data_IF_244939382353
#
_entry.id   IF_244939382353
#
_cell.length_a   1.000
_cell.length_b   1.000
_cell.length_c   1.000
_cell.angle_alpha   90.00
_cell.angle_beta   90.00
_cell.angle_gamma   90.00
#
_symmetry.space_group_name_H-M   'P 1'
#
loop_
_entity.id
_entity.type
_entity.pdbx_description
1 polymer ?
#
# COMPACT_ATOMS: atom_id res chain seq x y z
N UNK A 1 22.06 -21.03 8.48
CA UNK A 1 21.71 -19.57 7.61
C UNK A 1 20.77 -18.78 8.23
N UNK A 2 19.92 -19.08 9.19
CA UNK A 2 18.00 -18.49 9.18
C UNK A 2 18.44 -17.49 10.36
N UNK A 3 19.09 -18.12 11.28
CA UNK A 3 19.20 -16.94 12.38
C UNK A 3 19.96 -15.81 12.68
N UNK A 4 20.66 -14.90 11.74
CA UNK A 4 21.18 -13.57 11.38
C UNK A 4 19.62 -12.59 11.07
N UNK A 5 18.72 -13.15 10.16
CA UNK A 5 17.68 -12.54 9.49
C UNK A 5 16.51 -11.87 10.74
N UNK A 6 16.45 -12.76 11.54
CA UNK A 6 15.06 -12.39 12.21
C UNK A 6 15.63 -11.71 13.02
N UNK A 7 16.72 -11.30 13.48
CA UNK A 7 16.91 -9.96 14.68
C UNK A 7 16.83 -9.08 14.26
N UNK A 8 16.62 -8.39 12.62
CA UNK A 8 15.89 -6.81 12.78
C UNK A 8 15.24 -6.40 12.90
N UNK A 9 14.05 -7.08 12.89
CA UNK A 9 12.54 -6.33 12.44
C UNK A 9 12.42 -6.66 14.17
N UNK A 10 12.62 -7.54 14.82
CA UNK A 10 12.46 -7.78 16.72
C UNK A 10 13.37 -6.13 17.17
N UNK A 11 15.05 -5.97 16.66
CA UNK A 11 15.67 -4.97 17.35
C UNK A 11 14.94 -3.72 17.00
N UNK A 12 14.33 -3.50 15.54
CA UNK A 12 13.10 -2.16 15.69
C UNK A 12 12.20 -2.21 16.26
N UNK A 13 11.30 -3.14 16.55
CA UNK A 13 10.02 -2.69 17.10
C UNK A 13 10.47 -2.49 18.54
N UNK A 14 11.33 -3.37 19.75
CA UNK A 14 11.74 -2.85 20.71
C UNK A 14 12.79 -1.69 21.03
N UNK A 15 13.57 -1.01 19.55
CA UNK A 15 13.70 0.74 19.69
C UNK A 15 12.50 1.17 19.96
N UNK A 16 12.09 1.35 18.79
CA UNK A 16 10.29 2.09 18.60
C UNK A 16 9.79 1.99 20.14
N UNK A 17 9.36 0.79 20.07
CA UNK A 17 8.95 0.60 21.32
C UNK A 17 9.34 1.21 23.03
N UNK A 18 10.64 1.15 23.30
CA UNK A 18 11.30 2.34 23.86
C UNK A 18 11.43 3.66 23.99
N UNK A 19 10.80 4.19 22.45
CA UNK A 19 10.42 5.68 22.84
C UNK A 19 9.14 5.63 21.53
N UNK A 20 8.05 5.30 22.36
CA UNK A 20 6.79 4.94 21.29
C UNK A 20 5.86 6.34 21.15
N UNK A 21 6.42 7.41 21.79
CA UNK A 21 5.88 8.46 20.98
C UNK A 21 6.79 8.91 20.10
N UNK A 22 8.19 8.99 19.74
CA UNK A 22 9.00 9.53 18.86
C UNK A 22 8.47 9.07 17.26
N UNK A 23 8.71 10.20 16.41
CA UNK A 23 8.77 9.68 14.87
C UNK A 23 9.53 8.33 14.87
N UNK A 24 8.41 7.52 14.06
CA UNK A 24 8.57 6.02 13.42
C UNK A 24 8.71 6.02 12.11
N UNK A 25 9.41 5.24 11.61
CA UNK A 25 8.82 4.23 10.04
C UNK A 25 8.65 2.86 10.18
N UNK A 26 8.35 1.88 9.81
CA UNK A 26 8.49 0.47 10.19
C UNK A 26 7.37 -0.48 8.97
N UNK A 27 8.49 -1.18 8.74
CA UNK A 27 7.67 -2.19 7.47
C UNK A 27 7.83 -3.84 7.95
N UNK A 28 7.33 -4.35 7.89
CA UNK A 28 7.19 -6.01 7.96
C UNK A 28 6.98 -6.87 7.17
N UNK A 29 7.14 -8.15 7.50
CA UNK A 29 6.87 -9.25 6.63
C UNK A 29 6.33 -10.59 7.29
N UNK A 30 5.34 -10.93 7.99
CA UNK A 30 5.04 -11.89 8.74
C UNK A 30 4.61 -13.59 8.61
N UNK A 31 5.30 -14.36 8.34
CA UNK A 31 4.94 -15.91 8.00
C UNK A 31 4.29 -17.02 9.24
N UNK A 32 3.59 -17.71 8.86
CA UNK A 32 3.63 -19.05 9.98
C UNK A 32 4.48 -19.84 9.40
N UNK A 33 5.59 -20.38 10.75
CA UNK A 33 6.48 -21.04 10.89
C UNK A 33 5.60 -22.21 11.62
N UNK A 34 5.89 -23.97 11.29
CA UNK A 34 5.79 -25.40 12.00
C UNK A 34 4.24 -25.29 11.40
N UNK A 35 3.51 -24.58 10.39
CA UNK A 35 2.76 -25.43 10.12
C UNK A 35 2.72 -26.31 8.63
N UNK A 36 1.79 -26.52 8.01
CA UNK A 36 1.69 -27.05 6.94
C UNK A 36 0.59 -26.65 5.95
N UNK A 37 0.99 -27.03 4.94
CA UNK A 37 0.11 -26.82 3.78
C UNK A 37 -0.70 -28.00 3.31
N UNK A 38 -2.31 -27.53 3.19
CA UNK A 38 -3.33 -28.49 3.18
C UNK A 38 -4.25 -27.95 1.80
N UNK A 39 -3.97 -28.00 0.92
CA UNK A 39 -4.34 -27.39 -0.61
C UNK A 39 -3.77 -26.28 -0.61
N UNK A 40 -4.58 -25.09 -0.64
CA UNK A 40 -3.92 -24.01 -0.79
C UNK A 40 -4.49 -23.12 0.34
N UNK A 41 -4.28 -24.07 1.62
CA UNK A 41 -4.82 -22.93 3.21
C UNK A 41 -3.54 -23.86 3.83
N UNK A 42 -2.75 -22.96 4.87
CA UNK A 42 -1.87 -22.88 5.86
C UNK A 42 -2.10 -23.08 6.89
N UNK A 43 -2.28 -24.35 7.45
CA UNK A 43 -2.82 -24.88 8.87
C UNK A 43 -1.63 -25.07 9.90
N UNK A 44 -2.42 -24.32 11.32
CA UNK A 44 -1.22 -24.66 12.34
C UNK A 44 -0.05 -23.86 11.96
N UNK A 45 0.83 -24.01 13.16
CA UNK A 45 2.22 -22.91 12.77
C UNK A 45 1.67 -21.41 13.73
N UNK A 46 2.95 -20.68 14.08
CA UNK A 46 2.91 -19.53 14.48
C UNK A 46 3.56 -18.46 13.67
N UNK A 47 2.78 -16.72 13.88
CA UNK A 47 3.56 -15.66 12.56
C UNK A 47 4.99 -15.62 13.68
N UNK A 48 5.95 -15.43 12.36
CA UNK A 48 7.46 -14.58 12.53
C UNK A 48 7.77 -14.03 11.55
N UNK A 49 8.16 -13.08 12.12
CA UNK A 49 8.83 -11.92 11.30
C UNK A 49 10.10 -12.67 10.36
N UNK A 50 10.02 -12.19 9.17
CA UNK A 50 11.00 -12.50 8.50
C UNK A 50 11.67 -11.22 7.60
N UNK A 51 12.92 -10.73 6.80
CA UNK A 51 13.31 -9.77 6.37
C UNK A 51 13.00 -9.81 4.80
N UNK A 52 12.46 -10.71 4.22
CA UNK A 52 12.09 -11.42 2.51
C UNK A 52 11.73 -12.98 2.97
N UNK A 53 11.46 -13.31 1.50
CA UNK A 53 10.54 -14.46 1.27
C UNK A 53 10.22 -14.45 -0.48
N UNK A 54 10.24 -15.54 -0.76
CA UNK A 54 9.76 -16.37 -2.22
C UNK A 54 8.60 -16.65 -2.08
N UNK A 55 7.53 -16.06 -3.00
CA UNK A 55 6.26 -16.45 -2.16
C UNK A 55 6.17 -18.01 -2.75
N UNK A 56 5.71 -18.97 -1.86
CA UNK A 56 5.49 -20.44 -2.04
C UNK A 56 4.32 -20.18 -3.43
N UNK A 57 4.24 -21.31 -4.55
CA UNK A 57 3.78 -21.68 -5.68
C UNK A 57 2.31 -21.91 -5.36
N UNK A 58 1.82 -22.38 -3.83
CA UNK A 58 0.40 -22.87 -3.20
C UNK A 58 0.10 -21.72 -2.72
N UNK A 59 0.83 -20.15 -2.43
CA UNK A 59 0.21 -19.97 -1.95
C UNK A 59 -0.84 -18.35 -2.75
N UNK A 60 -2.18 -18.29 -2.62
CA UNK A 60 -3.40 -17.77 -2.80
C UNK A 60 -4.23 -16.88 -1.75
N UNK A 61 -4.70 -16.07 -2.30
CA UNK A 61 -5.54 -15.21 -1.03
C UNK A 61 -6.13 -16.50 -0.24
N UNK A 62 -6.70 -15.65 0.77
CA UNK A 62 -6.89 -16.61 2.04
C UNK A 62 -6.25 -17.72 2.22
N UNK A 63 -4.87 -18.09 1.91
CA UNK A 63 -3.75 -18.99 2.48
C UNK A 63 -3.62 -19.31 4.07
N UNK A 64 -3.27 -17.73 4.79
CA UNK A 64 -3.13 -17.79 6.60
C UNK A 64 -2.05 -18.10 5.98
N UNK A 65 -1.14 -18.23 5.66
CA UNK A 65 0.51 -18.17 5.21
C UNK A 65 1.04 -16.65 5.74
N UNK A 66 0.74 -15.78 5.38
CA UNK A 66 1.38 -14.25 5.52
C UNK A 66 0.69 -13.94 6.12
N UNK A 67 0.91 -13.18 7.56
CA UNK A 67 0.06 -12.61 8.23
C UNK A 67 -0.67 -11.45 7.66
N UNK A 68 -2.14 -11.36 7.79
CA UNK A 68 -3.27 -10.81 7.13
C UNK A 68 -2.67 -10.31 5.55
N UNK A 69 -1.98 -11.46 5.30
CA UNK A 69 -2.36 -11.45 3.86
C UNK A 69 -1.02 -10.80 3.02
N UNK A 70 -0.50 -10.34 3.63
CA UNK A 70 0.62 -9.05 2.82
C UNK A 70 1.77 -8.43 3.42
N UNK A 71 1.95 -7.00 3.38
CA UNK A 71 3.24 -6.61 3.69
C UNK A 71 2.51 -5.47 4.47
N UNK A 72 3.33 -4.99 6.18
CA UNK A 72 2.51 -4.24 6.81
C UNK A 72 3.59 -3.21 6.74
N UNK A 73 3.56 -1.60 6.00
CA UNK A 73 4.00 -0.20 6.32
C UNK A 73 3.22 0.62 7.33
N UNK A 74 4.00 1.29 8.31
CA UNK A 74 3.88 2.05 9.41
C UNK A 74 4.12 2.93 9.97
N UNK A 75 3.76 4.28 10.14
CA UNK A 75 4.11 5.47 11.04
C UNK A 75 3.14 5.51 11.73
N UNK A 76 3.87 7.15 12.77
CA UNK A 76 2.58 7.07 14.01
C UNK A 76 1.33 7.59 13.12
N UNK A 77 1.12 7.82 12.10
CA UNK A 77 -0.07 8.28 11.53
C UNK A 77 -1.16 7.05 10.98
N UNK A 78 -0.36 6.71 10.26
CA UNK A 78 -0.80 5.16 9.58
C UNK A 78 -0.21 4.33 9.42
N UNK A 79 -1.31 2.94 9.01
CA UNK A 79 -0.35 1.57 8.52
C UNK A 79 -1.25 1.19 7.40
N UNK A 80 -0.41 0.30 6.61
CA UNK A 80 -0.97 0.33 5.21
C UNK A 80 -0.28 -1.48 4.98
N UNK A 81 -1.28 -2.28 4.38
CA UNK A 81 -1.24 -3.33 3.89
C UNK A 81 -1.28 -3.83 2.36
N UNK A 82 0.23 -3.89 2.22
CA UNK A 82 -0.13 -4.38 0.55
C UNK A 82 -0.25 -6.18 0.50
N UNK A 83 -1.14 -6.43 0.12
CA UNK A 83 -1.31 -8.01 -0.87
C UNK A 83 -0.43 -8.69 -1.83
N UNK A 84 0.12 -9.65 -0.92
CA UNK A 84 1.13 -10.36 -1.91
C UNK A 84 0.32 -11.64 -2.81
N UNK A 85 -0.51 -11.74 -2.89
CA UNK A 85 -1.23 -12.61 -3.61
C UNK A 85 -1.41 -11.72 -5.50
N UNK A 86 -2.76 -12.16 -6.17
CA UNK A 86 -2.44 -11.82 -7.39
C UNK A 86 -3.58 -10.32 -7.81
N UNK A 87 -3.81 -10.44 -6.09
CA UNK A 87 -5.17 -9.23 -5.85
C UNK A 87 -4.11 -7.86 -5.95
N UNK A 88 -2.86 -7.81 -5.26
CA UNK A 88 -1.61 -6.61 -5.38
C UNK A 88 -2.27 -5.04 -5.00
N UNK A 89 -3.59 -5.22 -4.18
CA UNK A 89 -4.00 -4.45 -3.61
C UNK A 89 -3.65 -3.52 -2.58
N UNK A 90 -3.33 -2.65 -1.77
CA UNK A 90 -3.09 -1.60 -0.90
C UNK A 90 -4.43 -1.50 0.24
N UNK A 91 -4.66 -2.03 1.17
CA UNK A 91 -5.65 -1.57 1.99
C UNK A 91 -4.79 -0.45 3.24
N UNK A 92 -6.07 -0.12 4.02
CA UNK A 92 -5.49 1.03 4.88
C UNK A 92 -5.82 0.75 6.23
N UNK A 93 -4.95 0.33 7.34
CA UNK A 93 -4.93 0.36 8.32
C UNK A 93 -5.21 1.53 9.42
N UNK A 94 -6.21 1.98 9.35
CA UNK A 94 -6.57 3.13 10.49
C UNK A 94 -5.89 2.91 11.58
N UNK A 95 -5.75 3.71 12.52
CA UNK A 95 -4.90 4.16 13.63
C UNK A 95 -5.89 5.16 14.32
N UNK A 96 -6.53 4.50 15.98
CA UNK A 96 -6.52 5.43 16.59
C UNK A 96 -5.11 5.96 17.62
N UNK A 97 -4.38 5.53 17.60
CA UNK A 97 -3.18 5.69 18.03
C UNK A 97 -1.78 6.03 17.69
N UNK A 98 -0.96 6.67 18.26
CA UNK A 98 0.43 7.14 17.43
C UNK A 98 1.44 6.23 17.72
N UNK A 99 1.04 5.12 18.51
CA UNK A 99 2.19 3.92 18.94
C UNK A 99 2.29 3.10 17.75
N UNK A 100 3.38 2.21 17.73
CA UNK A 100 3.51 1.09 17.04
C UNK A 100 2.58 -0.26 17.00
N UNK A 101 2.03 -0.65 16.19
CA UNK A 101 0.63 -1.41 15.85
C UNK A 101 0.79 -2.60 15.32
N UNK A 102 1.64 -2.85 13.73
CA UNK A 102 1.51 -3.77 13.31
C UNK A 102 2.15 -5.08 13.96
N UNK A 103 3.05 -5.42 14.93
CA UNK A 103 3.31 -6.34 15.47
C UNK A 103 2.26 -7.39 15.91
N UNK A 104 1.04 -6.79 16.55
CA UNK A 104 -0.10 -7.33 17.56
C UNK A 104 -1.12 -7.53 16.24
N UNK A 105 -1.04 -6.84 15.09
CA UNK A 105 -2.26 -6.93 14.19
C UNK A 105 -2.26 -8.66 13.75
N UNK A 106 -3.65 -9.18 13.67
CA UNK A 106 -3.96 -10.01 12.29
C UNK A 106 -3.11 -11.51 13.60
N UNK A 107 -2.95 -11.44 14.92
CA UNK A 107 -1.81 -12.78 15.52
C UNK A 107 -3.17 -13.23 16.36
N UNK A 108 -4.13 -13.20 16.37
CA UNK A 108 -6.04 -13.79 16.95
C UNK A 108 -6.87 -14.23 16.08
N UNK A 109 -6.35 -14.06 14.91
CA UNK A 109 -7.72 -14.68 14.30
C UNK A 109 -6.82 -14.31 12.69
N UNK A 110 -7.85 -15.00 11.64
CA UNK A 110 -7.61 -14.18 9.68
C UNK A 110 -8.31 -12.78 10.09
N UNK A 111 -9.71 -12.81 10.49
CA UNK A 111 -10.48 -11.69 10.41
C UNK A 111 -9.83 -10.44 11.13
N UNK A 112 -9.51 -10.94 12.63
CA UNK A 112 -9.56 -9.54 14.15
C UNK A 112 -9.25 -8.26 13.11
N UNK A 113 -8.29 -7.85 12.51
CA UNK A 113 -8.03 -6.67 12.41
C UNK A 113 -8.90 -5.76 11.67
N UNK A 114 -10.10 -6.89 10.87
CA UNK A 114 -11.25 -6.09 10.18
C UNK A 114 -12.30 -5.18 11.02
N UNK A 115 -12.11 -5.78 12.12
CA UNK A 115 -12.99 -5.37 13.51
C UNK A 115 -12.04 -4.28 14.64
N UNK A 116 -13.21 -3.46 15.34
CA UNK A 116 -12.78 -2.16 15.56
C UNK A 116 -12.05 -2.29 17.20
N UNK A 117 -10.96 -2.26 16.47
CA UNK A 117 -9.66 -2.44 17.89
C UNK A 117 -9.45 -0.57 18.61
N UNK A 118 -8.75 -1.07 19.85
CA UNK A 118 -8.59 0.36 20.47
C UNK A 118 -7.32 0.87 19.73
N UNK A 119 -6.55 0.07 19.09
CA UNK A 119 -5.23 0.99 18.21
C UNK A 119 -5.88 1.11 16.64
N UNK A 120 -7.54 0.68 16.04
CA UNK A 120 -7.65 1.20 15.08
C UNK A 120 -8.26 -0.50 14.42
N UNK A 121 -8.67 -0.50 13.31
CA UNK A 121 -9.02 -1.40 12.10
C UNK A 121 -8.36 -1.32 10.80
N UNK A 122 -8.35 -2.23 10.32
CA UNK A 122 -8.48 -2.33 8.43
C UNK A 122 -9.59 -1.43 7.98
N UNK A 123 -9.62 -0.19 7.13
CA UNK A 123 -10.95 1.04 7.23
C UNK A 123 -10.94 0.88 5.91
N UNK A 124 -10.20 0.65 4.82
CA UNK A 124 -10.73 0.46 3.40
C UNK A 124 -10.81 -1.08 3.01
N UNK A 125 -11.61 -1.25 1.94
CA UNK A 125 -12.19 -2.56 1.07
C UNK A 125 -12.39 -1.83 0.06
N UNK A 126 -10.34 -2.77 -1.02
CA UNK A 126 -10.37 -2.61 -2.31
C UNK A 126 -10.87 -3.39 -3.35
N UNK A 127 -12.11 -3.93 -2.38
CA UNK A 127 -12.79 -5.27 -3.31
C UNK A 127 -11.86 -6.17 -4.30
N UNK A 128 -12.49 -6.30 -5.50
CA UNK A 128 -12.01 -6.84 -6.89
C UNK A 128 -11.20 -6.15 -7.18
N UNK A 129 -10.69 -5.28 -7.29
CA UNK A 129 -9.49 -3.99 -7.33
C UNK A 129 -8.68 -3.78 -7.12
N UNK A 130 -7.74 -2.68 -7.47
CA UNK A 130 -6.41 -1.84 -6.57
C UNK A 130 -7.18 -1.16 -5.48
N UNK A 131 -6.23 -1.17 -4.71
CA UNK A 131 -6.21 -0.66 -3.63
C UNK A 131 -5.76 0.77 -3.80
N UNK A 132 -5.53 1.70 -2.57
CA UNK A 132 -4.97 3.21 -2.88
C UNK A 132 -3.41 2.87 -3.02
N UNK A 133 -3.11 3.69 -4.21
CA UNK A 133 -1.82 4.09 -4.80
C UNK A 133 -1.15 2.37 -5.39
N UNK A 134 -1.97 1.19 -5.36
CA UNK A 134 -1.27 0.06 -5.81
C UNK A 134 -1.02 0.39 -7.07
N UNK A 135 -0.57 -0.44 -7.93
CA UNK A 135 0.02 -0.83 -9.41
C UNK A 135 -1.00 -1.90 -10.09
N UNK A 136 -0.61 -1.68 -11.48
CA UNK A 136 -1.22 -2.79 -12.40
C UNK A 136 -0.92 -2.15 -13.49
N UNK A 137 -1.73 -2.84 -14.56
CA UNK A 137 -1.92 -2.18 -16.33
C UNK A 137 -3.17 -2.28 -17.16
N UNK A 138 -3.78 -0.84 -16.93
CA UNK A 138 -5.15 -0.67 -17.62
C UNK A 138 -4.94 -1.27 -19.08
N UNK A 139 -5.87 -2.24 -18.78
CA UNK A 139 -7.03 -3.15 -20.29
C UNK A 139 -7.90 -1.82 -20.79
N UNK A 140 -7.66 -1.14 -21.70
CA UNK A 140 -8.74 -0.14 -22.11
C UNK A 140 -9.71 -1.11 -22.92
N UNK A 141 -9.29 -1.90 -23.67
CA UNK A 141 -10.52 -2.96 -24.26
C UNK A 141 -11.68 -3.45 -23.54
N UNK A 142 -11.13 -3.94 -21.86
CA UNK A 142 -12.13 -4.39 -21.24
C UNK A 142 -12.25 -3.44 -20.29
N UNK A 143 -11.75 -1.94 -20.04
CA UNK A 143 -12.14 -0.98 -19.03
C UNK A 143 -12.03 -1.57 -18.13
N UNK A 144 -10.42 -2.08 -17.24
CA UNK A 144 -10.60 -2.83 -16.09
C UNK A 144 -9.22 -2.59 -16.15
N UNK A 145 -8.27 -2.57 -14.57
CA UNK A 145 -7.07 -2.33 -14.27
C UNK A 145 -6.87 -4.26 -14.18
N UNK A 146 -5.70 -4.52 -14.71
CA UNK A 146 -5.20 -5.95 -14.81
C UNK A 146 -4.00 -6.08 -13.31
N UNK A 147 -4.41 -6.99 -12.90
CA UNK A 147 -3.00 -6.93 -11.62
C UNK A 147 -2.54 -8.47 -11.56
N UNK A 148 -2.23 -8.84 -10.87
CA UNK A 148 -0.77 -9.86 -10.84
C UNK A 148 -1.24 -11.26 -11.02
N UNK A 149 -1.83 -11.65 -11.93
CA UNK A 149 -2.79 -12.89 -11.88
C UNK A 149 -1.84 -13.80 -12.12
N UNK A 150 -0.81 -13.21 -13.44
CA UNK A 150 0.12 -14.56 -13.88
C UNK A 150 1.25 -13.97 -13.50
N UNK A 151 2.05 -14.27 -12.62
CA UNK A 151 3.71 -14.13 -12.04
C UNK A 151 4.23 -15.49 -12.16
N UNK A 152 5.70 -15.76 -12.55
CA UNK A 152 5.94 -16.68 -12.51
C UNK A 152 6.98 -16.77 -10.86
N UNK A 153 7.48 -15.86 -10.32
CA UNK A 153 8.21 -16.08 -9.37
C UNK A 153 7.41 -14.35 -8.64
N UNK A 154 7.63 -14.36 -7.56
CA UNK A 154 7.29 -13.23 -6.57
C UNK A 154 8.38 -13.38 -5.31
N UNK A 155 9.55 -12.07 -5.29
CA UNK A 155 10.10 -12.29 -4.04
C UNK A 155 9.83 -11.08 -3.49
N UNK A 156 9.86 -11.04 -2.01
CA UNK A 156 10.12 -9.89 -0.70
C UNK A 156 10.71 -10.06 -0.49
N UNK A 157 11.17 -8.26 0.05
CA UNK A 157 12.26 -8.02 1.11
C UNK A 157 11.68 -6.99 1.80
N UNK A 158 11.82 -6.69 2.70
CA UNK A 158 11.48 -5.38 3.86
C UNK A 158 13.13 -5.08 4.78
N UNK A 159 12.71 -3.61 4.55
CA UNK A 159 14.14 -2.86 5.40
C UNK A 159 13.49 -1.69 5.92
N UNK A 160 14.44 -2.06 7.36
CA UNK A 160 13.87 -0.68 8.25
C UNK A 160 15.03 0.14 8.34
N UNK A 161 14.81 1.26 8.28
CA UNK A 161 16.00 2.48 7.77
C UNK A 161 15.79 2.99 9.57
N UNK A 162 16.34 4.40 9.78
CA UNK A 162 16.29 5.08 10.91
C UNK A 162 15.37 6.61 10.82
N UNK A 163 15.06 6.94 9.20
CA UNK A 163 13.94 8.19 9.44
C UNK A 163 12.86 7.47 7.76
N UNK A 164 13.16 6.23 7.65
CA UNK A 164 12.11 5.56 6.68
C UNK A 164 12.17 3.78 6.34
N UNK A 165 11.12 3.36 6.12
CA UNK A 165 11.17 1.81 5.94
C UNK A 165 10.44 1.45 4.67
N UNK A 166 11.38 0.18 3.75
CA UNK A 166 10.43 0.03 2.61
C UNK A 166 10.23 -1.49 2.58
N UNK A 167 9.24 -1.85 1.68
CA UNK A 167 9.55 -3.37 0.92
C UNK A 167 9.77 -3.02 -0.75
N UNK A 168 10.49 -3.71 -0.51
CA UNK A 168 10.29 -4.35 -2.10
C UNK A 168 9.93 -5.73 -2.69
N UNK A 169 9.59 -5.80 -4.00
CA UNK A 169 8.84 -6.95 -4.26
C UNK A 169 9.10 -6.87 -5.55
N UNK A 170 9.67 -8.14 -6.27
CA UNK A 170 10.28 -8.65 -7.51
C UNK A 170 9.79 -9.44 -8.43
N UNK A 171 8.52 -9.18 -9.04
CA UNK A 171 7.36 -10.05 -9.59
C UNK A 171 8.16 -10.43 -11.40
N UNK A 172 8.34 -11.53 -11.60
CA UNK A 172 9.54 -12.31 -12.23
C UNK A 172 8.77 -12.44 -13.40
N UNK A 173 8.59 -12.31 -14.70
CA UNK A 173 7.91 -12.75 -15.88
C UNK A 173 6.07 -12.36 -15.46
N UNK A 174 5.78 -11.21 -15.54
CA UNK A 174 4.93 -10.89 -14.91
C UNK A 174 3.70 -10.55 -16.46
N UNK A 175 2.94 -11.29 -16.60
CA UNK A 175 2.06 -11.40 -18.31
C UNK A 175 1.00 -11.32 -17.87
N UNK A 176 0.49 -10.07 -19.12
CA UNK A 176 -1.16 -9.91 -18.80
C UNK A 176 -1.34 -9.99 -20.17
N UNK A 177 -1.34 -8.90 -21.47
CA UNK A 177 -1.14 -8.77 -23.26
C UNK A 177 0.08 -8.69 -23.41
N UNK A 178 0.55 -9.73 -24.74
CA UNK A 178 1.64 -9.23 -25.49
C UNK A 178 2.91 -9.94 -24.31
N UNK A 179 4.27 -9.63 -24.67
CA UNK A 179 5.25 -10.06 -24.00
C UNK A 179 5.23 -10.13 -22.49
N UNK A 180 5.56 -11.00 -21.48
CA UNK A 180 6.09 -10.97 -19.96
C UNK A 180 7.11 -9.98 -19.93
N UNK A 181 6.78 -9.39 -18.81
CA UNK A 181 8.30 -8.28 -18.49
C UNK A 181 8.20 -8.94 -16.52
N UNK A 182 9.60 -8.42 -16.18
CA UNK A 182 10.06 -8.10 -14.84
C UNK A 182 9.40 -7.04 -14.35
N UNK A 183 8.85 -6.55 -13.50
CA UNK A 183 8.29 -5.40 -12.32
C UNK A 183 9.07 -5.31 -10.68
N UNK A 184 9.77 -4.65 -10.57
CA UNK A 184 10.14 -4.66 -9.40
C UNK A 184 9.06 -3.47 -8.58
N UNK A 185 8.62 -3.39 -7.63
CA UNK A 185 8.22 -2.00 -7.05
C UNK A 185 8.89 -2.04 -5.57
N UNK A 186 8.92 -0.41 -5.05
CA UNK A 186 9.78 -0.28 -3.75
C UNK A 186 8.91 0.39 -3.02
N UNK A 187 7.60 0.26 -2.39
CA UNK A 187 7.05 1.14 -1.52
C UNK A 187 8.24 1.49 -0.05
N UNK A 188 7.81 3.17 0.06
CA UNK A 188 8.73 3.61 1.18
C UNK A 188 7.68 4.15 1.80
N UNK A 189 7.82 3.84 2.88
CA UNK A 189 7.26 4.67 4.44
C UNK A 189 8.32 5.88 4.99
N UNK A 190 7.83 7.17 5.52
CA UNK A 190 8.46 7.50 5.95
C UNK A 190 7.82 7.71 7.95
N UNK A 191 8.86 8.36 8.37
CA UNK A 191 8.58 9.02 9.96
C UNK A 191 8.14 10.00 9.79
N UNK A 192 7.41 10.57 9.14
CA UNK A 192 6.35 11.55 8.96
C UNK A 192 5.62 11.56 8.05
N UNK A 193 4.25 12.47 8.11
CA UNK A 193 2.74 12.54 7.53
C UNK A 193 2.45 11.04 6.86
N UNK A 194 1.56 10.95 6.08
CA UNK A 194 0.73 9.59 5.73
C UNK A 194 1.19 9.16 4.37
N UNK A 195 2.27 9.33 3.89
CA UNK A 195 2.68 9.14 2.43
C UNK A 195 3.31 8.10 2.31
N UNK A 196 3.27 7.74 1.10
CA UNK A 196 4.25 6.14 1.19
C UNK A 196 4.71 6.47 -0.28
N UNK A 197 5.91 6.75 -1.06
CA UNK A 197 6.06 6.52 -1.95
C UNK A 197 6.31 5.56 -2.85
N UNK A 198 6.01 4.93 -3.74
CA UNK A 198 6.39 3.82 -5.01
C UNK A 198 7.30 4.06 -6.12
N UNK A 199 8.01 3.32 -5.91
CA UNK A 199 9.11 3.34 -7.36
C UNK A 199 8.83 2.11 -8.59
N UNK A 200 8.48 2.12 -9.59
CA UNK A 200 8.00 1.33 -10.31
C UNK A 200 9.68 1.46 -11.28
N UNK A 201 9.81 -0.41 -11.31
CA UNK A 201 10.78 -0.61 -12.51
C UNK A 201 10.72 -1.55 -13.55
N UNK A 202 10.63 -1.52 -14.57
CA UNK A 202 9.95 -2.32 -15.45
C UNK A 202 11.76 -2.67 -15.99
N UNK A 203 12.04 -4.19 -16.65
CA UNK A 203 12.73 -4.70 -17.76
C UNK A 203 12.91 -4.06 -19.06
N UNK A 204 11.56 -3.58 -19.40
CA UNK A 204 10.84 -2.89 -20.82
C UNK A 204 9.95 -2.30 -20.84
N UNK A 205 9.83 -1.22 -21.84
CA UNK A 205 8.96 -0.18 -21.50
C UNK A 205 7.47 -0.87 -21.68
N UNK A 206 6.32 -0.73 -20.77
CA UNK A 206 5.22 -1.04 -21.14
C UNK A 206 3.75 -0.02 -20.77
N UNK A 207 3.09 -0.18 -21.83
CA UNK A 207 2.10 0.70 -21.76
C UNK A 207 1.18 0.01 -21.59
N UNK A 208 0.45 0.99 -20.34
CA UNK A 208 -0.65 1.35 -19.54
C UNK A 208 -0.59 0.75 -18.11
N UNK A 209 0.79 0.44 -17.83
CA UNK A 209 1.21 0.72 -16.28
C UNK A 209 0.72 2.26 -15.87
N UNK A 210 -0.51 1.73 -14.73
CA UNK A 210 -1.60 2.76 -14.06
C UNK A 210 -1.32 2.84 -12.40
N UNK A 211 -1.67 3.69 -11.81
CA UNK A 211 -2.02 3.55 -10.39
C UNK A 211 -3.39 3.84 -10.18
N UNK A 212 -3.93 4.04 -8.55
CA UNK A 212 -5.06 4.82 -8.54
C UNK A 212 -5.93 4.61 -7.26
N UNK A 213 -7.34 4.89 -6.99
CA UNK A 213 -7.40 5.26 -5.69
C UNK A 213 -8.93 4.35 -6.19
N UNK A 214 -9.91 3.72 -5.56
CA UNK A 214 -10.80 3.26 -5.16
C UNK A 214 -12.29 3.85 -5.43
N UNK A 215 -13.06 3.83 -6.67
CA UNK A 215 -13.72 4.41 -6.79
C UNK A 215 -14.71 3.78 -6.57
N UNK A 216 -15.18 4.74 -5.57
CA UNK A 216 -16.53 4.47 -4.05
C UNK A 216 -18.04 5.01 -4.88
N UNK A 217 -18.90 4.86 -4.55
CA UNK A 217 -20.35 4.87 -5.38
C UNK A 217 -21.15 6.53 -4.51
N UNK A 218 -20.98 7.36 -4.75
CA UNK A 218 -21.61 9.00 -4.40
C UNK A 218 -20.52 9.66 -3.93
N UNK A 219 -18.98 9.18 -4.46
CA UNK A 219 -17.63 9.88 -3.56
C UNK A 219 -17.28 10.74 -4.87
N UNK A 220 -17.20 11.88 -4.65
CA UNK A 220 -16.94 12.85 -6.34
C UNK A 220 -15.18 12.51 -6.20
N UNK A 221 -14.43 12.79 -7.18
CA UNK A 221 -13.01 12.82 -7.13
C UNK A 221 -12.88 13.96 -7.11
N UNK A 222 -11.33 14.75 -6.89
CA UNK A 222 -11.22 16.08 -7.04
C UNK A 222 -9.78 15.60 -7.58
N UNK A 223 -9.69 16.67 -8.34
CA UNK A 223 -7.74 16.78 -9.09
C UNK A 223 -7.27 18.31 -8.35
N UNK A 224 -6.11 18.55 -8.54
CA UNK A 224 -4.73 19.61 -8.60
C UNK A 224 -3.86 19.17 -8.48
N UNK A 225 -3.44 20.43 -9.65
CA UNK A 225 -1.98 20.56 -10.37
C UNK A 225 -1.05 21.29 -9.31
N UNK A 226 0.30 21.18 -9.64
CA UNK A 226 1.17 22.10 -8.99
C UNK A 226 1.29 23.37 -9.54
N UNK A 227 1.69 24.54 -9.06
CA UNK A 227 1.42 25.87 -9.84
C UNK A 227 2.99 25.58 -10.94
N UNK A 228 3.98 24.96 -10.74
CA UNK A 228 4.62 24.81 -12.04
C UNK A 228 4.27 23.89 -12.91
N UNK A 229 2.85 23.17 -12.88
CA UNK A 229 2.61 21.90 -13.61
C UNK A 229 3.50 20.85 -14.01
N UNK A 230 4.66 20.45 -12.66
CA UNK A 230 5.26 18.84 -12.60
C UNK A 230 4.49 18.09 -11.69
N UNK A 231 3.42 18.02 -11.36
CA UNK A 231 3.16 17.17 -10.64
C UNK A 231 1.31 17.50 -10.63
N UNK A 232 0.82 16.40 -10.11
CA UNK A 232 -0.92 16.36 -9.77
C UNK A 232 -1.52 15.48 -9.07
N UNK A 233 -2.35 15.17 -8.60
CA UNK A 233 -3.33 14.43 -7.85
C UNK A 233 -4.39 14.22 -8.38
N UNK A 234 -4.85 13.01 -7.84
CA UNK A 234 -6.11 12.40 -7.71
C UNK A 234 -6.87 12.32 -6.49
N UNK A 235 -8.00 12.29 -5.87
CA UNK A 235 -8.28 12.57 -4.47
C UNK A 235 -9.99 12.21 -4.18
N UNK A 236 -10.06 11.41 -3.16
CA UNK A 236 -11.43 11.09 -2.86
C UNK A 236 -11.50 11.58 -1.34
N UNK A 237 -12.65 12.23 -0.62
CA UNK A 237 -12.79 12.20 0.25
C UNK A 237 -14.48 12.35 1.01
N UNK A 238 -14.91 11.58 1.71
CA UNK A 238 -15.98 11.08 2.29
C UNK A 238 -16.43 10.03 3.23
N UNK A 239 -17.51 9.49 3.58
CA UNK A 239 -18.17 8.08 3.69
C UNK A 239 -17.68 6.91 2.79
N UNK A 240 -16.31 6.40 2.96
CA UNK A 240 -15.74 5.18 2.42
C UNK A 240 -14.81 4.38 3.10
N UNK A 241 -15.05 4.56 4.42
CA UNK A 241 -14.68 3.36 4.88
C UNK A 241 -15.63 2.24 5.36
N UNK A 242 -14.95 0.96 5.64
CA UNK A 242 -15.21 -0.41 5.90
C UNK A 242 -16.13 0.12 7.54
N UNK A 243 -16.05 1.03 8.28
CA UNK A 243 -16.32 1.41 9.59
C UNK A 243 -17.94 1.48 9.89
N UNK A 244 -18.12 2.80 10.60
CA UNK A 244 -19.18 3.52 11.19
C UNK A 244 -19.41 4.48 10.04
N UNK A 245 -20.68 4.59 9.73
CA UNK A 245 -21.29 5.59 8.79
C UNK A 245 -20.80 6.88 8.58
N UNK A 246 -20.61 7.37 10.05
CA UNK A 246 -19.91 9.13 10.59
C UNK A 246 -18.25 8.68 10.09
N UNK A 247 -17.98 7.51 9.63
CA UNK A 247 -16.61 8.01 9.74
C UNK A 247 -15.93 8.12 8.21
N UNK A 248 -15.20 9.29 8.13
CA UNK A 248 -14.91 9.82 6.63
C UNK A 248 -12.97 9.26 6.32
N UNK A 249 -12.93 9.03 5.40
CA UNK A 249 -11.60 9.00 5.31
C UNK A 249 -10.96 9.50 3.64
N UNK A 250 -9.79 10.28 3.61
CA UNK A 250 -9.47 10.47 2.70
C UNK A 250 -8.70 9.93 1.83
N UNK A 251 -8.21 9.86 0.76
CA UNK A 251 -7.47 9.00 -0.44
C UNK A 251 -6.41 9.89 -1.40
N UNK A 252 -5.68 9.81 -1.60
CA UNK A 252 -5.15 10.75 -2.75
C UNK A 252 -3.63 10.00 -3.21
N UNK A 253 -3.55 10.41 -4.91
CA UNK A 253 -2.62 9.71 -5.60
C UNK A 253 -1.98 10.77 -6.10
N UNK A 254 -0.46 11.24 -5.87
CA UNK A 254 0.50 12.10 -6.67
C UNK A 254 1.27 11.81 -7.56
N UNK A 255 0.96 12.24 -8.73
CA UNK A 255 1.86 11.65 -9.73
C UNK A 255 2.59 12.74 -10.59
N UNK A 256 3.66 12.45 -11.19
CA UNK A 256 4.41 13.70 -11.84
C UNK A 256 3.47 13.67 -13.73
N UNK A 257 3.52 14.63 -13.87
CA UNK A 257 2.85 15.14 -15.13
C UNK A 257 3.52 14.72 -16.37
N UNK A 258 4.51 14.50 -16.19
CA UNK A 258 5.73 14.21 -17.57
C UNK A 258 5.10 12.76 -18.09
N UNK A 259 5.33 11.90 -17.20
CA UNK A 259 5.11 10.44 -17.45
C UNK A 259 3.48 10.45 -16.99
N UNK A 260 2.24 11.09 -17.36
CA UNK A 260 1.54 11.33 -17.29
C UNK A 260 0.72 11.07 -18.52
N UNK A 261 -0.70 9.58 -18.67
CA UNK A 261 -1.15 10.04 -20.61
C UNK A 261 -2.41 10.40 -20.19
N UNK A 262 -3.30 9.81 -19.00
CA UNK A 262 -4.64 9.91 -19.17
C UNK A 262 -5.54 9.43 -17.60
N UNK A 263 -6.35 9.96 -17.32
CA UNK A 263 -7.17 9.75 -16.24
C UNK A 263 -8.12 8.77 -17.04
N UNK A 264 -8.36 7.68 -16.08
CA UNK A 264 -9.92 6.90 -16.60
C UNK A 264 -10.79 6.45 -15.49
N UNK A 265 -12.01 6.78 -15.33
CA UNK A 265 -12.96 5.65 -14.08
C UNK A 265 -13.46 4.59 -14.41
N UNK A 266 -12.98 3.53 -13.96
CA UNK A 266 -13.37 2.26 -14.99
C UNK A 266 -14.53 1.72 -13.19
N UNK A 267 -15.23 1.17 -13.29
CA UNK A 267 -16.86 0.62 -12.60
C UNK A 267 -15.83 0.73 -11.44
N UNK A 268 -14.77 0.56 -10.85
CA UNK A 268 -14.75 0.69 -9.51
C UNK A 268 -12.84 0.80 -9.15
N UNK A 269 -12.47 1.87 -10.35
CA UNK A 269 -11.25 2.55 -9.60
C UNK A 269 -11.16 3.93 -10.37
N UNK A 270 -10.39 4.98 -9.41
CA UNK A 270 -10.17 6.63 -10.26
C UNK A 270 -8.84 6.41 -10.58
N UNK A 271 -8.24 6.45 -12.00
CA UNK A 271 -6.87 5.31 -12.71
C UNK A 271 -6.38 6.64 -13.30
N UNK A 272 -4.90 6.67 -13.06
CA UNK A 272 -4.04 7.28 -13.40
C UNK A 272 -3.18 6.31 -14.16
N UNK A 273 -3.33 6.45 -15.59
CA UNK A 273 -2.29 5.73 -16.59
C UNK A 273 -1.20 6.52 -17.34
N UNK A 274 0.10 5.83 -17.38
CA UNK A 274 1.45 6.54 -17.24
C UNK A 274 1.34 5.89 -18.84
N UNK A 275 2.19 7.33 -19.46
CA UNK A 275 2.74 7.28 -20.90
C UNK A 275 3.69 6.07 -20.79
N UNK A 276 3.72 5.23 -21.78
CA UNK A 276 4.34 4.13 -22.22
C UNK A 276 6.05 4.26 -22.09
N UNK A 277 6.46 3.21 -20.42
CA UNK A 277 7.77 3.61 -20.14
C UNK A 277 8.40 2.14 -19.00
N UNK A 278 9.68 2.58 -18.73
CA UNK A 278 10.38 1.64 -17.85
C UNK A 278 10.01 2.14 -16.50
N UNK A 279 9.82 2.91 -16.06
CA UNK A 279 9.76 3.49 -14.50
C UNK A 279 8.95 4.03 -14.75
N UNK A 280 8.59 4.80 -13.30
CA UNK A 280 7.99 5.96 -12.73
C UNK A 280 7.64 5.92 -11.19
N UNK A 281 7.51 7.13 -10.94
CA UNK A 281 8.14 7.31 -9.45
C UNK A 281 6.29 7.99 -8.74
N UNK A 282 5.96 7.90 -7.70
CA UNK A 282 4.79 8.63 -7.53
C UNK A 282 4.64 8.58 -6.02
N UNK A 283 3.33 8.76 -5.40
CA UNK A 283 3.34 8.70 -3.95
C UNK A 283 1.57 8.72 -3.81
N UNK A 284 1.45 8.14 -2.55
CA UNK A 284 0.00 8.06 -1.95
C UNK A 284 -0.17 8.46 -0.30
N UNK A 285 -1.48 8.41 -0.25
CA UNK A 285 -1.57 8.52 1.73
C UNK A 285 -3.23 8.04 1.54
N UNK A 286 -3.62 7.53 2.27
CA UNK A 286 -5.03 7.97 3.10
C UNK A 286 -4.72 9.20 4.43
N UNK A 287 -6.10 9.39 5.07
CA UNK A 287 -6.46 10.15 6.27
C UNK A 287 -8.01 9.89 6.85
N UNK A 288 -7.65 8.50 7.54
CA UNK A 288 -9.04 8.66 8.41
C UNK A 288 -9.29 9.43 9.34
N UNK A 289 -10.31 9.91 9.57
CA UNK A 289 -11.28 10.74 10.28
C UNK A 289 -10.53 10.16 12.03
N UNK A 290 -10.70 9.49 12.41
CA UNK A 290 -10.80 9.03 13.77
C UNK A 290 -8.80 8.49 14.04
N UNK A 291 -7.88 9.32 13.20
CA UNK A 291 -6.40 9.25 13.81
C UNK A 291 -6.27 10.23 14.69
N UNK A 292 -5.58 10.33 15.52
CA UNK A 292 -5.11 11.37 16.54
C UNK A 292 -4.89 12.70 15.84
N UNK A 293 -5.14 13.31 16.25
CA UNK A 293 -5.05 14.70 15.23
C UNK A 293 -5.06 14.81 14.31
N UNK A 294 -5.69 13.84 13.09
CA UNK A 294 -5.70 13.66 12.37
C UNK A 294 -6.85 14.65 11.53
N UNK A 295 -6.86 14.47 9.62
CA UNK A 295 -7.45 15.22 8.99
C UNK A 295 -9.08 14.95 8.94
N UNK A 296 -10.21 15.65 10.11
CA UNK A 296 -11.60 15.01 10.31
C UNK A 296 -12.56 15.89 9.22
N UNK A 297 -12.05 16.97 8.72
CA UNK A 297 -12.95 17.62 7.51
C UNK A 297 -12.43 17.23 6.31
N UNK A 298 -13.39 17.75 5.21
CA UNK A 298 -12.80 17.48 3.44
C UNK A 298 -12.00 18.81 3.58
N UNK A 299 -12.38 19.89 4.06
CA UNK A 299 -11.51 21.07 3.61
C UNK A 299 -10.11 21.06 4.62
N UNK A 300 -10.06 20.29 5.50
CA UNK A 300 -8.43 20.10 6.40
C UNK A 300 -8.04 19.17 5.45
N UNK A 301 -8.51 18.17 4.89
CA UNK A 301 -7.90 17.14 3.75
C UNK A 301 -7.65 17.51 2.92
N UNK A 302 -7.99 18.73 1.85
CA UNK A 302 -7.77 19.20 1.21
C UNK A 302 -6.60 20.39 0.91
N UNK A 303 -6.43 21.44 1.63
CA UNK A 303 -5.61 22.22 2.17
C UNK A 303 -4.13 21.27 2.53
N UNK A 304 -4.55 19.98 3.15
CA UNK A 304 -3.39 19.46 3.17
C UNK A 304 -2.75 18.71 1.84
N UNK A 305 -3.50 18.22 1.14
CA UNK A 305 -2.87 17.88 -0.27
C UNK A 305 -1.86 19.26 -0.92
N UNK A 306 -2.74 20.34 -1.15
CA UNK A 306 -2.35 21.63 -1.43
C UNK A 306 -0.91 21.82 -0.96
N UNK A 307 -0.48 22.06 0.33
CA UNK A 307 0.13 22.18 1.28
C UNK A 307 1.95 20.87 0.63
N UNK A 308 1.28 19.74 -0.38
CA UNK A 308 2.14 18.60 -0.72
C UNK A 308 2.13 18.94 -1.60
N UNK A 309 1.20 19.82 -2.90
CA UNK A 309 1.69 20.39 -3.98
C UNK A 309 2.74 21.43 -3.98
N UNK A 310 2.56 22.53 -2.81
CA UNK A 310 3.49 23.37 -2.85
C UNK A 310 5.15 22.67 -2.49
N UNK A 311 5.13 21.74 -1.60
CA UNK A 311 6.01 21.11 -1.18
C UNK A 311 7.18 20.41 -2.58
N UNK A 312 6.44 19.50 -3.54
CA UNK A 312 6.35 19.52 -4.75
C UNK A 312 6.82 19.89 -5.58
N UNK A 313 6.41 21.29 -5.73
CA UNK A 313 6.58 22.46 -6.27
C UNK A 313 7.81 22.77 -6.28
N UNK A 314 8.62 22.84 -5.18
CA UNK A 314 9.98 23.65 -4.74
C UNK A 314 11.05 22.10 -4.44
N UNK A 315 10.13 20.89 -4.59
CA UNK A 315 11.70 20.04 -4.02
C UNK A 315 11.34 18.79 -4.85
N UNK A 316 10.49 18.87 -5.85
CA UNK A 316 10.44 17.35 -6.69
C UNK A 316 9.82 16.18 -5.80
N UNK A 317 10.42 16.43 -4.92
CA UNK A 317 9.79 15.35 -3.88
C UNK A 317 9.04 15.47 -2.64
N UNK A 318 8.93 14.64 -1.94
CA UNK A 318 7.24 15.00 -0.44
C UNK A 318 8.27 14.56 0.85
#
# INVERSE_FOLDING_TARGET
MSSTFSFAQTSVIAQIKKNPKAPFSYAELSVKEGGKWEGDKYIGGTFKNVQGLTIPTDHTDHSTYIRYEGIGLENNQIGYRLYLDWRNATDIFGKKVNTLVLPEVGQDGFESYHHDAPWGQDVLKSGRTIGVGSYGRYDEQNDYVETFKIVKNTIVKVVNEKDQSSATIDYKRWKTWGDAVDLQSKLTIFNKDRFVKVDLNLSNTLSGLCTGIVAIKNIPLKQGISKNKKWAYIATYGNQTETKKEDNLGMAVFYPLESFDKYVKTKSTHTVVFKKTKNVSYYFLGAWSLEPNGLTTEESFYQDLEKKLDILDKNNQL
#
